data_IF_546699517231
#
_entry.id   IF_546699517231
#
_cell.length_a   1.000
_cell.length_b   1.000
_cell.length_c   1.000
_cell.angle_alpha   90.00
_cell.angle_beta   90.00
_cell.angle_gamma   90.00
#
_symmetry.space_group_name_H-M   'P 1'
#
loop_
_entity.id
_entity.type
_entity.pdbx_description
1 polymer ?
#
# COMPACT_ATOMS: atom_id res chain seq x y z
N UNK A 1 6.22 3.45 -23.95
CA UNK A 1 5.17 4.19 -23.07
C UNK A 1 4.98 5.11 -23.40
N UNK A 2 3.83 6.03 -23.33
CA UNK A 2 3.03 6.68 -23.88
C UNK A 2 3.48 8.12 -22.28
N UNK A 3 3.19 9.00 -22.61
CA UNK A 3 3.78 10.11 -21.62
C UNK A 3 2.78 10.02 -20.47
N UNK A 4 1.83 9.67 -20.68
CA UNK A 4 0.61 9.50 -19.49
C UNK A 4 1.03 8.58 -18.79
N UNK A 5 1.55 6.95 -19.24
CA UNK A 5 2.17 5.78 -18.61
C UNK A 5 3.15 6.81 -17.56
N UNK A 6 4.07 7.32 -18.42
CA UNK A 6 5.27 7.69 -17.60
C UNK A 6 5.07 8.41 -16.24
N UNK A 7 4.39 8.98 -16.87
CA UNK A 7 3.94 9.69 -15.49
C UNK A 7 3.17 9.07 -14.34
N UNK A 8 2.24 8.33 -14.35
CA UNK A 8 1.80 7.82 -13.78
C UNK A 8 2.84 6.52 -13.03
N UNK A 9 3.79 6.38 -13.53
CA UNK A 9 5.01 5.30 -12.90
C UNK A 9 5.53 6.03 -11.92
N UNK A 10 6.44 7.40 -12.43
CA UNK A 10 6.38 8.35 -11.66
C UNK A 10 5.81 9.00 -10.10
N UNK A 11 4.88 9.25 -10.47
CA UNK A 11 3.73 9.45 -9.27
C UNK A 11 3.95 8.04 -8.07
N UNK A 12 3.55 7.24 -9.04
CA UNK A 12 3.26 5.56 -7.95
C UNK A 12 4.86 5.34 -7.52
N UNK A 13 5.86 5.74 -7.66
CA UNK A 13 6.70 5.72 -7.24
C UNK A 13 7.03 6.57 -5.86
N UNK A 14 6.75 7.82 -6.15
CA UNK A 14 6.44 9.06 -4.68
C UNK A 14 5.45 8.41 -3.86
N UNK A 15 4.43 7.73 -4.12
CA UNK A 15 3.41 7.09 -3.26
C UNK A 15 3.70 6.22 -2.73
N UNK A 16 4.69 5.08 -3.52
CA UNK A 16 5.06 4.04 -2.44
C UNK A 16 5.79 4.66 -1.30
N UNK A 17 6.98 5.42 -1.37
CA UNK A 17 8.26 5.64 -0.38
C UNK A 17 6.68 6.42 0.19
N UNK A 18 6.27 7.50 -0.25
CA UNK A 18 5.36 7.78 1.35
C UNK A 18 4.42 6.69 2.11
N UNK A 19 4.39 5.77 1.58
CA UNK A 19 3.39 4.59 2.27
C UNK A 19 4.16 3.88 3.36
N UNK A 20 5.49 4.48 2.90
CA UNK A 20 6.73 3.48 4.06
C UNK A 20 7.13 4.99 4.85
N UNK A 21 7.37 5.85 4.48
CA UNK A 21 7.08 7.12 5.78
C UNK A 21 6.28 6.64 6.58
N UNK A 22 4.57 6.52 6.33
CA UNK A 22 3.57 6.39 6.95
C UNK A 22 3.32 5.15 8.10
N UNK A 23 4.00 3.90 7.70
CA UNK A 23 3.83 2.94 7.77
C UNK A 23 5.35 3.28 9.31
N UNK A 24 6.25 3.73 9.03
CA UNK A 24 7.27 4.05 9.56
C UNK A 24 6.82 4.52 11.13
N UNK A 25 5.98 5.59 10.83
CA UNK A 25 5.57 6.75 11.69
C UNK A 25 4.58 5.66 12.94
N UNK A 26 4.04 4.50 12.44
CA UNK A 26 2.99 3.94 13.09
C UNK A 26 4.00 3.12 13.87
N UNK A 27 4.86 2.30 13.14
CA UNK A 27 5.93 1.66 14.28
C UNK A 27 6.78 2.57 15.31
N UNK A 28 6.40 2.97 15.82
CA UNK A 28 8.01 4.14 15.61
C UNK A 28 6.81 5.12 17.18
N UNK A 29 5.11 5.54 17.00
CA UNK A 29 4.94 6.42 17.81
C UNK A 29 3.34 6.24 17.96
N UNK A 30 3.26 4.86 17.40
CA UNK A 30 2.23 3.98 17.21
C UNK A 30 0.47 4.02 16.54
N UNK A 31 -0.18 3.28 16.40
CA UNK A 31 -1.47 3.47 15.42
C UNK A 31 -1.82 4.87 15.63
N UNK A 32 -2.78 5.51 16.83
CA UNK A 32 -3.71 6.04 17.32
C UNK A 32 -2.69 7.44 17.63
N UNK A 33 -1.17 7.17 18.03
CA UNK A 33 -0.49 8.57 18.24
C UNK A 33 -0.54 9.14 17.46
N UNK A 34 0.41 10.53 17.46
CA UNK A 34 0.49 11.63 16.62
C UNK A 34 1.99 11.87 16.01
N UNK A 35 2.79 11.89 15.34
CA UNK A 35 4.33 12.06 14.78
C UNK A 35 4.87 13.69 15.60
N UNK A 36 5.00 13.70 16.68
CA UNK A 36 5.31 14.45 17.88
C UNK A 36 5.85 15.71 16.64
N UNK A 37 7.17 15.81 16.02
CA UNK A 37 7.75 16.16 14.87
C UNK A 37 6.85 17.07 14.07
N UNK A 38 5.48 16.96 14.04
CA UNK A 38 4.81 17.73 13.19
C UNK A 38 3.57 18.43 13.42
N UNK A 39 3.26 19.59 13.40
CA UNK A 39 2.52 20.71 13.68
C UNK A 39 0.78 20.09 13.35
N UNK A 40 0.43 18.95 12.22
CA UNK A 40 -0.70 18.96 12.16
C UNK A 40 -1.78 18.15 13.43
N UNK A 41 -1.31 17.19 14.17
CA UNK A 41 -1.81 16.30 15.02
C UNK A 41 -2.99 15.29 14.52
N UNK A 42 -2.91 15.00 13.28
CA UNK A 42 -3.07 13.74 12.69
C UNK A 42 -2.69 12.25 13.07
N UNK A 43 -3.80 11.86 13.29
CA UNK A 43 -3.37 10.36 13.86
C UNK A 43 -2.66 10.00 12.21
N UNK A 44 -1.62 8.94 13.10
CA UNK A 44 -0.72 7.57 12.07
C UNK A 44 -1.62 7.03 11.13
N UNK A 45 -2.38 6.61 12.14
CA UNK A 45 -3.77 5.57 11.04
C UNK A 45 -4.22 6.81 10.38
N UNK A 46 -4.38 7.49 10.92
CA UNK A 46 -5.50 8.45 9.33
C UNK A 46 -4.60 8.20 8.38
N UNK A 47 -3.19 8.95 8.59
CA UNK A 47 -1.70 9.31 7.59
C UNK A 47 -2.03 8.28 6.62
N UNK A 48 -1.69 7.14 7.19
CA UNK A 48 -1.62 5.57 6.57
C UNK A 48 -2.82 5.60 5.26
N UNK A 49 -3.68 5.93 5.87
CA UNK A 49 -5.51 5.64 4.99
C UNK A 49 -4.97 6.50 3.66
N UNK A 50 -4.50 7.68 4.28
CA UNK A 50 -4.84 8.87 3.01
C UNK A 50 -3.80 8.01 2.27
N UNK A 51 -2.35 7.82 2.29
CA UNK A 51 -1.61 7.33 1.34
C UNK A 51 -2.03 6.52 1.00
N UNK A 52 -2.13 5.08 1.17
CA UNK A 52 -2.93 4.19 1.09
C UNK A 52 -3.86 4.45 -0.07
N UNK A 53 -4.93 5.42 0.04
CA UNK A 53 -5.85 5.94 -0.71
C UNK A 53 -5.02 6.24 -2.25
N UNK A 54 -4.12 7.21 -2.04
CA UNK A 54 -3.23 7.76 -3.17
C UNK A 54 -3.03 6.96 -4.19
N UNK A 55 -2.15 5.58 -3.22
CA UNK A 55 -1.18 4.57 -3.70
C UNK A 55 -1.92 3.89 -4.99
N UNK A 56 -3.14 3.53 -4.15
CA UNK A 56 -4.79 2.85 -4.66
C UNK A 56 -4.97 3.36 -6.26
N UNK A 57 -5.16 4.90 -6.14
CA UNK A 57 -5.56 6.00 -7.29
C UNK A 57 -4.29 5.51 -8.16
N UNK A 58 -3.00 5.45 -7.85
CA UNK A 58 -2.13 5.16 -9.07
C UNK A 58 -2.03 3.87 -9.58
N UNK A 59 -2.62 2.82 -8.45
CA UNK A 59 -2.39 1.56 -9.03
C UNK A 59 -3.75 1.11 -9.98
N UNK A 60 -5.00 2.42 -9.71
CA UNK A 60 -6.29 1.76 -11.01
C UNK A 60 -5.58 2.63 -12.18
N UNK A 61 -5.16 3.51 -12.04
CA UNK A 61 -4.51 4.63 -13.42
C UNK A 61 -3.77 3.61 -14.18
N UNK A 62 -2.91 2.86 -13.12
CA UNK A 62 -1.85 1.82 -14.03
C UNK A 62 -2.26 0.66 -14.81
N UNK A 63 -3.94 -0.04 -14.67
CA UNK A 63 -5.08 -0.91 -15.33
C UNK A 63 -5.47 -0.02 -16.10
N UNK A 64 -5.94 0.96 -16.29
CA UNK A 64 -6.34 1.64 -16.92
C UNK A 64 -5.80 2.20 -18.20
N UNK A 65 -4.57 2.36 -17.93
CA UNK A 65 -3.88 2.81 -18.96
C UNK A 65 -2.56 1.68 -19.62
N UNK A 66 -3.16 0.30 -19.12
CA UNK A 66 -2.61 -1.19 -19.59
C UNK A 66 -1.00 -1.69 -19.17
N UNK A 67 -0.41 -0.93 -17.93
CA UNK A 67 0.62 -0.91 -17.68
C UNK A 67 0.51 -2.52 -16.68
N UNK A 68 -0.95 -2.85 -16.30
CA UNK A 68 -0.63 -3.37 -15.29
C UNK A 68 -2.10 -4.31 -15.80
N UNK A 69 -2.07 -5.66 -15.46
CA UNK A 69 -3.68 -6.46 -15.67
C UNK A 69 -3.51 -7.25 -14.33
N UNK A 70 -5.16 -6.82 -13.79
CA UNK A 70 -5.59 -6.89 -12.24
C UNK A 70 -5.65 -8.87 -12.43
N UNK A 71 -6.37 -8.87 -13.38
CA UNK A 71 -6.02 -10.87 -13.28
C UNK A 71 -4.67 -11.55 -13.04
N UNK A 72 -3.43 -10.65 -13.21
CA UNK A 72 -1.97 -11.12 -13.00
C UNK A 72 -1.88 -10.47 -11.56
N UNK A 73 -2.34 -9.48 -11.19
CA UNK A 73 -2.06 -8.97 -9.65
C UNK A 73 -2.94 -9.95 -8.42
N UNK A 74 -4.03 -10.47 -8.99
CA UNK A 74 -4.86 -11.23 -8.27
C UNK A 74 -4.12 -12.34 -8.13
N UNK A 75 -3.30 -13.18 -8.88
CA UNK A 75 -2.31 -14.31 -9.12
C UNK A 75 -1.25 -14.18 -8.19
N UNK A 76 -0.67 -12.75 -8.19
CA UNK A 76 0.18 -12.29 -7.38
C UNK A 76 -0.26 -12.23 -6.08
N UNK A 77 -1.29 -11.88 -5.55
CA UNK A 77 -1.82 -11.76 -4.33
C UNK A 77 -2.30 -13.05 -3.57
N UNK A 78 -2.72 -13.78 -4.16
CA UNK A 78 -2.36 -15.31 -3.54
C UNK A 78 -1.84 -15.52 -3.50
N UNK A 79 -0.77 -15.90 -4.53
CA UNK A 79 0.48 -16.69 -4.27
C UNK A 79 1.76 -15.67 -3.30
N UNK A 80 1.61 -14.30 -2.59
CA UNK A 80 1.89 -13.42 -1.58
C UNK A 80 1.43 -14.41 -0.25
N UNK A 81 -0.07 -14.57 -0.18
CA UNK A 81 -0.68 -14.65 0.80
C UNK A 81 -0.49 -16.13 1.66
N UNK A 82 -0.29 -17.01 0.24
CA UNK A 82 0.19 -18.60 0.56
C UNK A 82 1.15 -18.57 1.04
N UNK A 83 2.30 -17.58 0.22
CA UNK A 83 4.24 -17.81 1.06
C UNK A 83 4.04 -17.22 2.59
N UNK A 84 3.05 -16.31 2.90
CA UNK A 84 3.19 -15.85 4.16
C UNK A 84 2.70 -16.91 5.14
N UNK A 85 1.69 -17.78 4.83
CA UNK A 85 1.80 -18.74 5.57
C UNK A 85 2.88 -19.40 6.26
N UNK A 86 3.60 -19.79 5.27
CA UNK A 86 4.74 -20.87 5.77
C UNK A 86 5.99 -19.82 6.08
N UNK A 87 6.08 -18.26 6.03
CA UNK A 87 7.34 -17.78 6.09
C UNK A 87 6.91 -16.51 7.12
N UNK A 88 5.56 -16.04 7.48
CA UNK A 88 5.42 -15.32 8.63
C UNK A 88 4.71 -16.13 9.52
N UNK A 89 4.75 -14.96 10.98
CA UNK A 89 3.77 -15.40 11.85
C UNK A 89 2.03 -14.90 12.22
N UNK A 90 2.04 -14.43 11.07
CA UNK A 90 0.75 -13.34 10.99
C UNK A 90 -0.41 -14.87 11.15
N UNK A 91 -1.57 -14.42 11.42
CA UNK A 91 -2.44 -15.46 11.97
C UNK A 91 -3.04 -15.75 10.67
N UNK A 92 -3.38 -17.31 10.49
CA UNK A 92 -3.48 -18.12 9.78
C UNK A 92 -4.73 -17.57 9.26
N UNK A 93 -6.13 -17.75 10.00
CA UNK A 93 -6.97 -17.15 10.00
C UNK A 93 -7.04 -15.96 9.14
N UNK A 94 -6.44 -14.80 9.72
CA UNK A 94 -6.58 -13.39 8.70
C UNK A 94 -6.09 -13.89 7.42
N UNK A 95 -5.25 -14.67 7.43
CA UNK A 95 -4.20 -15.22 5.86
C UNK A 95 -5.75 -15.82 5.16
N UNK A 96 -6.04 -16.67 5.54
CA UNK A 96 -7.19 -17.16 4.34
C UNK A 96 -8.68 -16.61 4.45
N UNK A 97 -8.96 -15.57 5.36
CA UNK A 97 -9.73 -14.58 5.20
C UNK A 97 -9.59 -13.80 4.21
N UNK A 98 -8.36 -12.94 4.49
CA UNK A 98 -7.44 -12.22 3.16
C UNK A 98 -8.10 -12.59 1.62
N UNK A 99 -7.64 -14.31 1.12
CA UNK A 99 -7.37 -15.01 0.10
C UNK A 99 -9.03 -15.44 -0.36
N UNK A 100 -10.14 -15.02 0.26
CA UNK A 100 -11.07 -14.94 -0.59
C UNK A 100 -11.79 -13.96 -1.43
#
# INVERSE_FOLDING_TARGET
MNKSQTEILNIAQEECSEVVVAISKILRFGLTGVDPRTDTGEANQDHLEEEIGDLMAMIRLMELSGLIRFDKVDIAMEAKLNKLKLWSSIDMELLDYANR
#
